data_IF_058342038278
#
_entry.id   IF_058342038278
#
_cell.length_a   1.000
_cell.length_b   1.000
_cell.length_c   1.000
_cell.angle_alpha   90.00
_cell.angle_beta   90.00
_cell.angle_gamma   90.00
#
_symmetry.space_group_name_H-M   'P 1'
#
loop_
_entity.id
_entity.type
_entity.pdbx_description
1 polymer ?
2 non-polymer ?
3 water ?
#
# COMPACT_ATOMS: atom_id res chain seq x y z
N UNK A 7 11.87 6.49 -24.50
CA UNK A 7 10.61 6.70 -23.74
C UNK A 7 10.51 8.13 -23.23
N UNK A 8 9.27 8.60 -23.02
CA UNK A 8 9.03 9.95 -22.53
C UNK A 8 9.73 10.19 -21.20
N UNK A 9 10.43 11.32 -21.09
CA UNK A 9 11.14 11.67 -19.86
C UNK A 9 10.78 13.05 -19.33
N UNK A 10 9.60 13.52 -19.67
CA UNK A 10 9.10 14.82 -19.21
C UNK A 10 7.60 14.73 -19.14
N UNK A 11 7.04 15.02 -17.97
CA UNK A 11 5.60 14.96 -17.75
C UNK A 11 4.79 15.66 -18.85
N UNK A 12 5.20 16.87 -19.19
CA UNK A 12 4.50 17.64 -20.22
C UNK A 12 4.42 16.86 -21.54
N UNK A 13 5.42 16.02 -21.78
CA UNK A 13 5.46 15.24 -23.01
C UNK A 13 4.37 14.18 -23.09
N UNK A 14 3.79 13.82 -21.94
CA UNK A 14 2.73 12.82 -21.93
C UNK A 14 1.47 13.41 -22.54
N UNK A 15 1.31 14.73 -22.41
CA UNK A 15 0.14 15.41 -22.95
C UNK A 15 0.10 15.28 -24.47
N UNK A 16 -1.03 14.80 -24.97
CA UNK A 16 -1.26 14.59 -26.40
C UNK A 16 -0.41 13.49 -27.01
N UNK A 17 0.21 12.67 -26.16
CA UNK A 17 1.00 11.56 -26.66
C UNK A 17 -0.02 10.57 -27.18
N UNK A 18 0.31 9.85 -28.25
CA UNK A 18 -0.64 8.89 -28.79
C UNK A 18 -0.86 7.79 -27.76
N UNK A 19 -2.11 7.40 -27.57
CA UNK A 19 -2.43 6.36 -26.59
C UNK A 19 -1.64 5.09 -26.86
N UNK A 20 -1.55 4.69 -28.13
CA UNK A 20 -0.84 3.47 -28.48
C UNK A 20 0.64 3.50 -28.08
N UNK A 21 1.26 4.67 -28.06
CA UNK A 21 2.67 4.76 -27.71
C UNK A 21 2.96 4.42 -26.24
N UNK A 22 1.91 4.40 -25.42
CA UNK A 22 2.08 4.10 -24.00
C UNK A 22 1.57 2.72 -23.66
N UNK A 23 1.07 2.02 -24.68
CA UNK A 23 0.54 0.68 -24.48
C UNK A 23 1.57 -0.37 -24.91
N UNK A 24 1.81 -1.35 -24.03
CA UNK A 24 2.75 -2.40 -24.33
C UNK A 24 2.17 -3.79 -24.10
N UNK A 25 2.43 -4.67 -25.06
CA UNK A 25 1.96 -6.04 -25.01
C UNK A 25 2.46 -6.68 -23.72
N UNK A 26 1.57 -7.38 -23.02
CA UNK A 26 1.92 -8.04 -21.76
C UNK A 26 3.38 -8.40 -21.68
N UNK A 27 4.14 -7.55 -20.99
CA UNK A 27 5.58 -7.74 -20.82
C UNK A 27 5.87 -8.85 -19.82
N UNK A 28 5.10 -9.93 -19.90
CA UNK A 28 5.29 -11.06 -19.01
C UNK A 28 6.50 -11.87 -19.47
N UNK A 29 7.13 -11.41 -20.54
CA UNK A 29 8.28 -12.08 -21.12
C UNK A 29 9.51 -11.18 -21.11
N UNK A 30 9.77 -10.53 -19.98
CA UNK A 30 10.92 -9.63 -19.86
C UNK A 30 12.11 -10.34 -19.24
N UNK A 31 13.25 -10.27 -19.93
CA UNK A 31 14.48 -10.88 -19.44
C UNK A 31 15.35 -9.76 -18.87
N UNK A 32 15.81 -9.95 -17.63
CA UNK A 32 16.64 -8.94 -16.98
C UNK A 32 18.08 -9.41 -16.82
N UNK A 33 19.01 -8.46 -16.89
CA UNK A 33 20.43 -8.74 -16.72
C UNK A 33 20.99 -7.84 -15.63
N UNK A 34 22.12 -8.26 -15.06
CA UNK A 34 22.75 -7.47 -14.02
C UNK A 34 22.58 -8.12 -12.65
N UNK A 35 23.18 -7.54 -11.59
CA UNK A 35 23.04 -8.12 -10.26
C UNK A 35 21.61 -7.96 -9.77
N UNK A 36 21.24 -8.67 -8.71
CA UNK A 36 19.88 -8.61 -8.19
C UNK A 36 19.31 -7.19 -8.01
N UNK A 37 20.02 -6.31 -7.31
CA UNK A 37 19.50 -4.96 -7.10
C UNK A 37 19.19 -4.24 -8.41
N UNK A 38 20.02 -4.43 -9.42
CA UNK A 38 19.79 -3.79 -10.70
C UNK A 38 18.55 -4.41 -11.35
N UNK A 39 18.41 -5.73 -11.27
CA UNK A 39 17.25 -6.37 -11.87
C UNK A 39 15.96 -5.91 -11.19
N UNK A 40 16.03 -5.72 -9.88
CA UNK A 40 14.87 -5.26 -9.12
C UNK A 40 14.50 -3.83 -9.52
N UNK A 41 15.50 -2.99 -9.71
CA UNK A 41 15.27 -1.61 -10.11
C UNK A 41 14.67 -1.55 -11.51
N UNK A 42 15.20 -2.37 -12.42
CA UNK A 42 14.68 -2.40 -13.78
C UNK A 42 13.22 -2.87 -13.77
N UNK A 43 12.95 -3.88 -12.95
CA UNK A 43 11.61 -4.45 -12.83
C UNK A 43 10.62 -3.45 -12.25
N UNK A 44 11.08 -2.62 -11.32
CA UNK A 44 10.22 -1.61 -10.72
C UNK A 44 9.76 -0.63 -11.78
N UNK A 45 10.70 -0.18 -12.61
CA UNK A 45 10.36 0.75 -13.69
C UNK A 45 9.38 0.05 -14.63
N UNK A 46 9.64 -1.21 -14.94
CA UNK A 46 8.76 -1.96 -15.83
C UNK A 46 7.37 -2.14 -15.23
N UNK A 47 7.29 -2.24 -13.89
CA UNK A 47 5.99 -2.41 -13.25
C UNK A 47 5.17 -1.14 -13.46
N UNK A 48 5.85 0.01 -13.45
CA UNK A 48 5.18 1.28 -13.66
C UNK A 48 4.73 1.42 -15.11
N UNK A 49 5.57 0.98 -16.03
CA UNK A 49 5.23 1.04 -17.46
C UNK A 49 4.02 0.15 -17.73
N UNK A 50 3.99 -1.02 -17.09
CA UNK A 50 2.90 -1.97 -17.27
C UNK A 50 1.62 -1.39 -16.68
N UNK A 51 1.74 -0.77 -15.51
CA UNK A 51 0.60 -0.16 -14.83
C UNK A 51 -0.01 0.93 -15.70
N UNK A 52 0.83 1.81 -16.23
CA UNK A 52 0.35 2.89 -17.08
C UNK A 52 -0.24 2.32 -18.36
N UNK A 53 0.41 1.28 -18.91
CA UNK A 53 -0.07 0.66 -20.13
C UNK A 53 -1.48 0.11 -19.97
N UNK A 54 -1.74 -0.55 -18.84
CA UNK A 54 -3.06 -1.12 -18.59
C UNK A 54 -4.12 -0.02 -18.46
N UNK A 55 -3.78 1.06 -17.77
CA UNK A 55 -4.72 2.16 -17.58
C UNK A 55 -5.07 2.81 -18.93
N UNK A 56 -4.06 3.10 -19.74
CA UNK A 56 -4.29 3.72 -21.03
C UNK A 56 -5.05 2.76 -21.95
N UNK A 57 -4.64 1.49 -21.95
CA UNK A 57 -5.28 0.47 -22.78
C UNK A 57 -6.77 0.33 -22.48
N UNK A 58 -7.13 0.32 -21.19
CA UNK A 58 -8.53 0.19 -20.83
C UNK A 58 -9.36 1.40 -21.24
N UNK A 59 -8.76 2.58 -21.19
CA UNK A 59 -9.48 3.79 -21.58
C UNK A 59 -9.72 3.78 -23.09
N UNK A 60 -8.75 3.29 -23.85
CA UNK A 60 -8.90 3.19 -25.30
C UNK A 60 -9.99 2.19 -25.64
N UNK A 61 -9.98 1.04 -24.95
CA UNK A 61 -10.97 -0.01 -25.18
C UNK A 61 -12.38 0.48 -24.92
N UNK A 62 -12.55 1.28 -23.87
CA UNK A 62 -13.85 1.83 -23.52
C UNK A 62 -14.42 2.57 -24.73
N UNK A 63 -13.58 3.37 -25.37
CA UNK A 63 -14.00 4.16 -26.53
C UNK A 63 -14.04 3.41 -27.86
N UNK A 64 -13.12 2.48 -28.06
CA UNK A 64 -13.04 1.77 -29.33
C UNK A 64 -13.76 0.43 -29.49
N UNK A 65 -13.97 -0.32 -28.41
CA UNK A 65 -14.62 -1.62 -28.58
C UNK A 65 -16.01 -1.54 -29.15
N UNK A 66 -16.72 -0.45 -28.87
CA UNK A 66 -18.07 -0.25 -29.37
C UNK A 66 -18.21 1.21 -29.83
N UNK A 67 -19.08 1.44 -30.80
CA UNK A 67 -19.30 2.78 -31.34
C UNK A 67 -19.61 3.79 -30.24
N UNK A 68 -20.43 3.38 -29.29
CA UNK A 68 -20.80 4.25 -28.18
C UNK A 68 -21.05 3.40 -26.96
N UNK A 69 -21.08 4.05 -25.79
CA UNK A 69 -21.33 3.35 -24.54
C UNK A 69 -22.06 4.32 -23.61
N UNK A 70 -23.19 3.87 -23.09
CA UNK A 70 -24.02 4.67 -22.19
C UNK A 70 -24.52 3.79 -21.05
N UNK A 71 -24.32 4.23 -19.82
CA UNK A 71 -24.76 3.45 -18.67
C UNK A 71 -25.50 4.32 -17.66
N UNK A 72 -26.47 3.73 -16.96
CA UNK A 72 -27.27 4.45 -15.98
C UNK A 72 -26.70 4.45 -14.57
N UNK A 73 -25.91 3.42 -14.25
CA UNK A 73 -25.33 3.31 -12.92
C UNK A 73 -23.90 3.85 -12.93
N UNK A 74 -23.50 4.44 -11.81
CA UNK A 74 -22.16 5.00 -11.68
C UNK A 74 -21.12 3.90 -11.78
N UNK A 75 -20.01 4.20 -12.46
CA UNK A 75 -18.93 3.24 -12.67
C UNK A 75 -17.59 3.82 -12.21
N UNK A 76 -16.55 3.00 -12.28
CA UNK A 76 -15.21 3.45 -11.89
C UNK A 76 -14.64 4.27 -13.04
N UNK A 77 -15.22 4.09 -14.23
CA UNK A 77 -14.78 4.83 -15.39
C UNK A 77 -15.86 5.81 -15.84
N UNK A 78 -15.47 6.78 -16.65
CA UNK A 78 -16.42 7.75 -17.14
C UNK A 78 -16.15 8.09 -18.59
N UNK A 79 -17.21 8.42 -19.31
CA UNK A 79 -17.08 8.81 -20.71
C UNK A 79 -17.85 10.11 -20.87
N UNK A 80 -17.13 11.14 -21.31
CA UNK A 80 -17.71 12.47 -21.49
C UNK A 80 -18.01 12.80 -22.95
N UNK A 81 -19.24 13.21 -23.21
CA UNK A 81 -19.63 13.60 -24.56
C UNK A 81 -19.18 15.05 -24.65
N UNK A 82 -18.24 15.34 -25.55
CA UNK A 82 -17.72 16.70 -25.68
C UNK A 82 -18.75 17.74 -26.14
N UNK A 83 -19.50 17.40 -27.19
CA UNK A 83 -20.49 18.33 -27.71
C UNK A 83 -21.44 18.89 -26.66
N UNK A 84 -21.91 18.04 -25.76
CA UNK A 84 -22.85 18.47 -24.71
C UNK A 84 -22.18 18.65 -23.35
N UNK A 85 -21.00 18.06 -23.20
CA UNK A 85 -20.28 18.11 -21.93
C UNK A 85 -21.04 17.36 -20.84
N UNK A 86 -21.69 16.27 -21.23
CA UNK A 86 -22.44 15.43 -20.28
C UNK A 86 -21.77 14.06 -20.18
N UNK A 87 -21.82 13.44 -18.99
CA UNK A 87 -21.23 12.12 -18.82
C UNK A 87 -22.16 11.02 -19.28
N UNK A 88 -21.79 10.33 -20.36
CA UNK A 88 -22.60 9.24 -20.90
C UNK A 88 -22.45 8.04 -19.97
N UNK A 89 -21.29 7.97 -19.31
CA UNK A 89 -21.01 6.95 -18.32
C UNK A 89 -20.46 7.77 -17.17
N UNK A 90 -21.18 7.76 -16.05
CA UNK A 90 -20.82 8.54 -14.87
C UNK A 90 -19.75 7.91 -13.99
N UNK A 91 -18.64 8.64 -13.77
CA UNK A 91 -17.52 8.16 -12.95
C UNK A 91 -17.72 8.43 -11.46
N UNK A 92 -17.09 7.60 -10.63
CA UNK A 92 -17.17 7.72 -9.18
C UNK A 92 -16.22 8.77 -8.62
N UNK A 93 -15.32 9.26 -9.45
CA UNK A 93 -14.36 10.27 -9.02
C UNK A 93 -14.51 11.54 -9.85
N UNK A 94 -13.89 12.63 -9.38
CA UNK A 94 -13.97 13.91 -10.08
C UNK A 94 -12.58 14.49 -10.31
N UNK A 95 -12.50 15.48 -11.21
CA UNK A 95 -11.26 16.18 -11.51
C UNK A 95 -10.06 15.27 -11.84
N UNK A 96 -10.30 14.24 -12.64
CA UNK A 96 -9.22 13.32 -13.01
C UNK A 96 -8.04 14.10 -13.59
N UNK A 97 -6.83 13.69 -13.21
CA UNK A 97 -5.62 14.36 -13.69
C UNK A 97 -5.41 14.15 -15.18
N UNK A 98 -5.85 13.01 -15.70
CA UNK A 98 -5.70 12.72 -17.12
C UNK A 98 -6.75 11.74 -17.61
N UNK A 99 -6.75 11.52 -18.92
CA UNK A 99 -7.69 10.60 -19.53
C UNK A 99 -7.30 10.43 -20.97
N UNK A 100 -8.09 9.66 -21.72
CA UNK A 100 -7.81 9.45 -23.13
C UNK A 100 -8.86 10.20 -23.94
N UNK A 101 -8.40 10.95 -24.93
CA UNK A 101 -9.28 11.73 -25.77
C UNK A 101 -9.46 11.12 -27.16
N UNK A 102 -10.70 11.12 -27.61
CA UNK A 102 -11.03 10.62 -28.94
C UNK A 102 -11.35 11.84 -29.78
N UNK A 103 -10.56 12.07 -30.84
CA UNK A 103 -10.80 13.22 -31.70
C UNK A 103 -11.87 12.85 -32.73
N UNK A 104 -12.37 13.86 -33.44
CA UNK A 104 -13.38 13.59 -34.45
C UNK A 104 -12.80 12.71 -35.55
N UNK A 105 -11.49 12.86 -35.80
CA UNK A 105 -10.81 12.07 -36.81
C UNK A 105 -10.61 10.66 -36.28
N UNK A 106 -11.09 10.44 -35.05
CA UNK A 106 -10.99 9.15 -34.38
C UNK A 106 -9.57 8.71 -34.08
N UNK A 107 -8.81 9.63 -33.51
CA UNK A 107 -7.44 9.36 -33.10
C UNK A 107 -7.49 9.42 -31.58
N UNK A 108 -6.70 8.60 -30.91
CA UNK A 108 -6.70 8.56 -29.46
C UNK A 108 -5.38 9.01 -28.84
N UNK A 109 -5.47 10.06 -28.03
CA UNK A 109 -4.32 10.65 -27.36
C UNK A 109 -4.55 10.76 -25.87
N UNK A 110 -3.47 10.68 -25.10
CA UNK A 110 -3.55 10.84 -23.66
C UNK A 110 -3.57 12.35 -23.45
N UNK A 111 -4.36 12.82 -22.50
CA UNK A 111 -4.42 14.25 -22.26
C UNK A 111 -4.34 14.60 -20.79
N UNK A 112 -3.45 15.52 -20.46
CA UNK A 112 -3.34 15.98 -19.08
C UNK A 112 -4.45 17.03 -19.04
N UNK A 113 -5.52 16.69 -18.33
CA UNK A 113 -6.69 17.53 -18.25
C UNK A 113 -6.62 18.74 -17.34
N UNK A 114 -6.95 19.91 -17.89
CA UNK A 114 -7.01 21.13 -17.08
C UNK A 114 -8.40 20.97 -16.53
N UNK A 115 -8.97 21.94 -15.81
CA UNK A 115 -10.28 21.60 -15.29
C UNK A 115 -11.41 22.52 -14.91
N UNK A 116 -11.26 23.84 -14.87
CA UNK A 116 -12.44 24.58 -14.47
C UNK A 116 -13.06 25.63 -15.36
N UNK A 117 -14.37 25.47 -15.50
CA UNK A 117 -15.28 26.29 -16.28
C UNK A 117 -16.61 25.86 -15.67
N UNK A 118 -17.09 24.76 -16.21
CA UNK A 118 -18.32 24.11 -15.80
C UNK A 118 -17.87 22.66 -15.77
N UNK A 119 -16.56 22.48 -15.95
CA UNK A 119 -15.95 21.16 -15.96
C UNK A 119 -14.61 21.14 -16.70
N UNK A 120 -14.33 20.04 -17.38
CA UNK A 120 -13.09 19.89 -18.13
C UNK A 120 -13.00 20.83 -19.35
N UNK A 121 -11.83 21.39 -19.58
CA UNK A 121 -11.63 22.28 -20.72
C UNK A 121 -11.34 21.39 -21.93
N UNK A 122 -12.15 21.49 -22.97
CA UNK A 122 -11.96 20.67 -24.15
C UNK A 122 -11.56 21.47 -25.39
N UNK A 123 -11.04 20.78 -26.38
CA UNK A 123 -10.63 21.40 -27.64
C UNK A 123 -11.67 21.14 -28.71
N UNK A 124 -11.60 21.89 -29.80
CA UNK A 124 -12.56 21.76 -30.89
C UNK A 124 -12.63 20.38 -31.56
N UNK A 125 -11.49 19.72 -31.75
CA UNK A 125 -11.50 18.41 -32.39
C UNK A 125 -11.75 17.23 -31.45
N UNK A 126 -12.12 17.52 -30.20
CA UNK A 126 -12.39 16.46 -29.23
C UNK A 126 -13.82 15.96 -29.37
N UNK A 127 -13.97 14.64 -29.44
CA UNK A 127 -15.29 14.02 -29.57
C UNK A 127 -15.74 13.43 -28.23
N UNK A 128 -14.86 12.68 -27.59
CA UNK A 128 -15.16 12.08 -26.29
C UNK A 128 -13.91 12.01 -25.42
N UNK A 129 -14.12 11.95 -24.12
CA UNK A 129 -13.03 11.86 -23.16
C UNK A 129 -13.34 10.71 -22.21
N UNK A 130 -12.39 9.80 -22.03
CA UNK A 130 -12.58 8.67 -21.12
C UNK A 130 -11.65 8.83 -19.93
N UNK A 131 -12.18 8.56 -18.74
CA UNK A 131 -11.39 8.64 -17.51
C UNK A 131 -11.71 7.43 -16.66
N UNK A 132 -10.88 7.16 -15.65
CA UNK A 132 -11.11 6.01 -14.77
C UNK A 132 -10.42 6.22 -13.42
N UNK A 133 -10.66 5.30 -12.50
CA UNK A 133 -10.05 5.38 -11.18
C UNK A 133 -8.52 5.32 -11.33
N UNK A 134 -8.06 4.77 -12.45
CA UNK A 134 -6.63 4.67 -12.71
C UNK A 134 -6.05 5.94 -13.30
N UNK A 135 -6.91 6.87 -13.70
CA UNK A 135 -6.43 8.12 -14.27
C UNK A 135 -6.74 9.32 -13.38
N UNK A 136 -7.07 9.06 -12.12
CA UNK A 136 -7.36 10.13 -11.18
C UNK A 136 -6.10 10.97 -10.97
N UNK A 137 -4.95 10.30 -10.87
CA UNK A 137 -3.68 10.98 -10.69
C UNK A 137 -2.71 10.51 -11.77
N UNK A 138 -1.67 11.29 -12.04
CA UNK A 138 -0.68 10.91 -13.04
C UNK A 138 0.64 10.54 -12.38
N UNK A 139 0.54 9.94 -11.19
CA UNK A 139 1.71 9.55 -10.41
C UNK A 139 2.64 8.58 -11.14
N UNK A 140 2.09 7.60 -11.85
CA UNK A 140 2.93 6.66 -12.58
C UNK A 140 3.75 7.40 -13.63
N UNK A 141 3.12 8.36 -14.30
CA UNK A 141 3.80 9.14 -15.33
C UNK A 141 4.93 9.96 -14.71
N UNK A 142 4.63 10.62 -13.59
CA UNK A 142 5.63 11.44 -12.90
C UNK A 142 6.81 10.61 -12.40
N UNK A 143 6.51 9.44 -11.83
CA UNK A 143 7.58 8.56 -11.35
C UNK A 143 8.44 8.06 -12.51
N UNK A 144 7.79 7.63 -13.58
CA UNK A 144 8.52 7.14 -14.74
C UNK A 144 9.49 8.18 -15.29
N UNK A 145 9.02 9.40 -15.47
CA UNK A 145 9.90 10.43 -16.00
C UNK A 145 11.08 10.68 -15.06
N UNK A 146 10.84 10.61 -13.76
CA UNK A 146 11.93 10.79 -12.80
C UNK A 146 12.96 9.67 -12.92
N UNK A 147 12.47 8.43 -12.83
CA UNK A 147 13.31 7.25 -12.89
C UNK A 147 14.07 7.06 -14.19
N UNK A 148 13.43 7.36 -15.32
CA UNK A 148 14.09 7.20 -16.61
C UNK A 148 15.30 8.12 -16.73
N UNK A 149 15.25 9.27 -16.07
CA UNK A 149 16.35 10.22 -16.12
C UNK A 149 17.54 9.70 -15.32
N UNK A 150 17.29 8.73 -14.45
CA UNK A 150 18.34 8.14 -13.63
C UNK A 150 19.03 6.96 -14.31
N UNK A 151 18.58 6.62 -15.51
CA UNK A 151 19.17 5.51 -16.25
C UNK A 151 20.16 5.96 -17.30
N UNK A 152 21.20 5.14 -17.50
CA UNK A 152 22.22 5.41 -18.50
C UNK A 152 22.15 4.21 -19.43
N UNK A 153 21.52 4.40 -20.59
CA UNK A 153 21.36 3.31 -21.54
C UNK A 153 20.56 2.18 -20.91
N UNK A 154 19.53 2.56 -20.16
CA UNK A 154 18.68 1.57 -19.50
C UNK A 154 19.24 0.96 -18.23
N UNK A 155 20.42 1.42 -17.82
CA UNK A 155 21.05 0.89 -16.61
C UNK A 155 21.02 1.85 -15.41
N UNK A 156 20.58 1.35 -14.25
CA UNK A 156 20.50 2.16 -13.03
C UNK A 156 21.79 2.06 -12.23
N UNK A 157 22.05 3.03 -11.37
CA UNK A 157 23.23 3.01 -10.52
C UNK A 157 22.84 2.52 -9.14
N UNK A 158 23.52 1.47 -8.67
CA UNK A 158 23.24 0.93 -7.34
C UNK A 158 24.09 1.66 -6.32
N UNK A 159 23.48 1.99 -5.19
CA UNK A 159 24.20 2.69 -4.13
C UNK A 159 25.12 1.76 -3.37
N UNK A 160 26.21 2.32 -2.86
CA UNK A 160 27.17 1.55 -2.08
C UNK A 160 26.82 1.64 -0.59
N UNK A 161 25.77 2.41 -0.28
CA UNK A 161 25.34 2.57 1.10
C UNK A 161 24.98 1.25 1.77
N UNK A 162 25.25 1.17 3.06
CA UNK A 162 24.93 -0.04 3.81
C UNK A 162 23.42 0.01 4.05
N UNK A 163 22.76 -1.13 3.88
CA UNK A 163 21.31 -1.20 4.09
C UNK A 163 21.03 -2.13 5.26
N UNK A 164 20.38 -1.58 6.29
CA UNK A 164 20.04 -2.32 7.48
C UNK A 164 18.54 -2.51 7.62
N UNK A 165 18.12 -3.78 7.71
CA UNK A 165 16.71 -4.08 7.90
C UNK A 165 16.48 -4.19 9.40
N UNK A 166 15.54 -3.41 9.92
CA UNK A 166 15.22 -3.49 11.33
C UNK A 166 13.91 -4.27 11.35
N UNK A 167 14.04 -5.58 11.54
CA UNK A 167 12.93 -6.53 11.55
C UNK A 167 12.30 -6.65 12.94
N UNK A 168 11.13 -6.06 13.12
CA UNK A 168 10.49 -6.09 14.43
C UNK A 168 9.09 -6.68 14.52
N UNK A 169 8.73 -7.14 15.70
CA UNK A 169 7.42 -7.75 15.94
C UNK A 169 6.32 -6.68 16.00
N UNK A 170 5.05 -7.08 15.85
CA UNK A 170 3.96 -6.11 15.89
C UNK A 170 3.98 -5.27 17.16
N UNK A 171 3.86 -3.96 17.01
CA UNK A 171 3.86 -3.06 18.15
C UNK A 171 5.20 -2.86 18.85
N UNK A 172 6.29 -3.24 18.20
CA UNK A 172 7.60 -3.06 18.82
C UNK A 172 7.95 -1.57 18.84
N UNK A 173 7.15 -0.77 18.13
CA UNK A 173 7.39 0.67 18.10
C UNK A 173 8.41 1.10 17.06
N UNK A 174 8.21 0.69 15.81
CA UNK A 174 9.15 1.03 14.76
C UNK A 174 9.20 2.53 14.47
N UNK A 175 8.03 3.17 14.43
CA UNK A 175 8.02 4.60 14.16
C UNK A 175 8.65 5.36 15.33
N UNK A 176 8.40 4.90 16.55
CA UNK A 176 9.00 5.56 17.71
C UNK A 176 10.52 5.43 17.62
N UNK A 177 11.00 4.29 17.16
CA UNK A 177 12.45 4.11 17.04
C UNK A 177 13.02 5.09 16.02
N UNK A 178 12.38 5.19 14.87
CA UNK A 178 12.85 6.10 13.84
C UNK A 178 12.92 7.52 14.41
N UNK A 179 11.86 7.92 15.11
CA UNK A 179 11.81 9.25 15.71
C UNK A 179 12.94 9.49 16.71
N UNK A 180 13.38 8.44 17.40
CA UNK A 180 14.44 8.57 18.39
C UNK A 180 15.85 8.48 17.78
N UNK A 181 15.97 7.74 16.69
CA UNK A 181 17.25 7.53 16.02
C UNK A 181 17.69 8.60 15.04
N UNK A 182 16.72 9.14 14.32
CA UNK A 182 16.99 10.13 13.29
C UNK A 182 17.63 11.43 13.77
N UNK A 183 18.44 12.00 12.88
CA UNK A 183 19.07 13.29 13.12
C UNK A 183 18.39 14.14 12.07
N UNK A 184 17.40 14.90 12.49
CA UNK A 184 16.63 15.74 11.58
C UNK A 184 17.44 16.76 10.78
N UNK A 185 18.59 17.15 11.30
CA UNK A 185 19.41 18.13 10.60
C UNK A 185 20.18 17.52 9.42
N UNK A 186 20.35 16.20 9.44
CA UNK A 186 21.12 15.53 8.38
C UNK A 186 20.44 14.40 7.64
N UNK A 187 19.41 13.81 8.23
CA UNK A 187 18.74 12.66 7.62
C UNK A 187 17.38 12.89 6.98
N UNK A 188 16.92 11.83 6.30
CA UNK A 188 15.64 11.85 5.61
C UNK A 188 14.79 10.65 6.03
N UNK A 189 13.51 10.88 6.23
CA UNK A 189 12.56 9.82 6.58
C UNK A 189 11.54 9.75 5.47
N UNK A 190 11.31 8.55 4.94
CA UNK A 190 10.32 8.36 3.90
C UNK A 190 9.32 7.30 4.35
N UNK A 191 8.07 7.46 3.95
CA UNK A 191 7.01 6.53 4.29
C UNK A 191 5.99 6.58 3.16
N UNK A 192 5.26 5.48 2.92
CA UNK A 192 4.26 5.49 1.84
C UNK A 192 3.09 6.48 1.91
N UNK A 193 2.31 6.46 2.99
CA UNK A 193 1.15 7.34 3.04
C UNK A 193 1.33 8.80 3.42
N UNK A 194 0.45 9.68 2.90
CA UNK A 194 0.51 11.10 3.22
C UNK A 194 0.14 11.29 4.69
N UNK A 195 -0.90 10.60 5.11
CA UNK A 195 -1.35 10.69 6.50
C UNK A 195 -0.24 10.15 7.41
N UNK A 196 0.42 9.08 6.97
CA UNK A 196 1.50 8.48 7.74
C UNK A 196 2.65 9.47 7.91
N UNK A 197 3.03 10.14 6.83
CA UNK A 197 4.12 11.10 6.90
C UNK A 197 3.75 12.25 7.83
N UNK A 198 2.52 12.74 7.71
CA UNK A 198 2.09 13.84 8.56
C UNK A 198 2.15 13.48 10.05
N UNK A 199 1.74 12.26 10.38
CA UNK A 199 1.75 11.82 11.78
C UNK A 199 3.17 11.68 12.32
N UNK A 200 4.11 11.34 11.44
CA UNK A 200 5.50 11.22 11.88
C UNK A 200 5.98 12.62 12.25
N UNK A 201 5.63 13.61 11.44
CA UNK A 201 6.03 14.99 11.71
C UNK A 201 5.37 15.51 12.99
N UNK A 202 4.07 15.28 13.13
CA UNK A 202 3.36 15.74 14.32
C UNK A 202 3.95 15.13 15.58
N UNK A 203 4.30 13.85 15.55
CA UNK A 203 4.89 13.21 16.72
C UNK A 203 6.26 13.81 17.00
N UNK A 204 7.05 14.01 15.94
CA UNK A 204 8.38 14.58 16.08
C UNK A 204 8.34 16.01 16.62
N UNK A 205 7.34 16.77 16.20
CA UNK A 205 7.19 18.16 16.60
C UNK A 205 6.26 18.40 17.78
N UNK A 206 5.94 17.34 18.53
CA UNK A 206 5.03 17.47 19.67
C UNK A 206 5.46 18.50 20.71
N UNK A 207 6.77 18.70 20.87
CA UNK A 207 7.29 19.65 21.85
C UNK A 207 6.99 21.10 21.46
N UNK A 208 6.70 21.32 20.19
CA UNK A 208 6.43 22.67 19.72
C UNK A 208 7.59 23.14 18.86
N UNK A 209 8.76 22.55 19.09
CA UNK A 209 9.94 22.92 18.30
C UNK A 209 9.85 22.14 17.00
N UNK A 210 9.86 22.84 15.88
CA UNK A 210 9.78 22.18 14.59
C UNK A 210 11.11 21.60 14.17
N UNK A 211 11.19 20.28 14.13
CA UNK A 211 12.42 19.60 13.70
C UNK A 211 12.12 18.79 12.45
N UNK A 212 10.85 18.41 12.29
CA UNK A 212 10.42 17.62 11.13
C UNK A 212 9.62 18.48 10.17
N UNK A 213 10.10 18.56 8.93
CA UNK A 213 9.44 19.37 7.90
C UNK A 213 9.10 18.52 6.68
N UNK A 214 8.47 19.13 5.69
CA UNK A 214 8.12 18.40 4.49
C UNK A 214 9.35 18.20 3.62
N UNK A 215 10.50 18.61 4.13
CA UNK A 215 11.77 18.43 3.41
C UNK A 215 12.54 17.23 3.96
N UNK A 216 12.36 16.90 5.25
CA UNK A 216 13.07 15.75 5.82
C UNK A 216 12.18 14.57 6.23
N UNK A 217 10.86 14.72 6.04
CA UNK A 217 9.90 13.66 6.32
C UNK A 217 8.89 13.78 5.20
N UNK A 218 8.96 12.85 4.24
CA UNK A 218 8.07 12.92 3.08
C UNK A 218 7.53 11.55 2.67
N UNK A 219 6.57 11.56 1.77
CA UNK A 219 6.01 10.31 1.27
C UNK A 219 6.95 9.83 0.17
N UNK A 220 6.93 8.53 -0.10
CA UNK A 220 7.75 7.97 -1.15
C UNK A 220 7.37 8.57 -2.50
N UNK A 221 6.08 8.69 -2.75
CA UNK A 221 5.60 9.24 -4.02
C UNK A 221 6.07 10.67 -4.23
N UNK A 222 5.98 11.50 -3.19
CA UNK A 222 6.41 12.89 -3.31
C UNK A 222 7.91 12.96 -3.63
N UNK A 223 8.71 12.19 -2.91
CA UNK A 223 10.15 12.15 -3.12
C UNK A 223 10.49 11.79 -4.57
N UNK A 224 9.82 10.77 -5.10
CA UNK A 224 10.05 10.33 -6.47
C UNK A 224 9.54 11.30 -7.53
N UNK A 225 8.30 11.75 -7.37
CA UNK A 225 7.68 12.64 -8.36
C UNK A 225 8.28 14.03 -8.50
N UNK A 226 8.89 14.55 -7.44
CA UNK A 226 9.46 15.89 -7.49
C UNK A 226 10.97 15.90 -7.39
N UNK A 227 11.59 14.73 -7.56
CA UNK A 227 13.04 14.63 -7.45
C UNK A 227 13.78 15.61 -8.35
N UNK A 228 14.75 16.32 -7.77
CA UNK A 228 15.52 17.27 -8.54
C UNK A 228 14.76 18.50 -8.97
N UNK A 229 13.51 18.62 -8.54
CA UNK A 229 12.68 19.78 -8.87
C UNK A 229 13.41 21.04 -8.40
N UNK A 230 13.96 20.96 -7.19
CA UNK A 230 14.69 22.09 -6.64
C UNK A 230 16.13 21.69 -6.38
N UNK A 231 16.45 21.46 -5.12
CA UNK A 231 17.80 21.07 -4.74
C UNK A 231 17.92 19.54 -4.69
N UNK A 232 19.14 19.05 -4.86
CA UNK A 232 19.42 17.62 -4.80
C UNK A 232 20.23 17.43 -3.53
N UNK A 233 19.53 17.20 -2.43
CA UNK A 233 20.18 17.05 -1.14
C UNK A 233 20.80 15.70 -0.87
N UNK A 234 21.96 15.74 -0.22
CA UNK A 234 22.66 14.53 0.16
C UNK A 234 22.33 14.33 1.62
N UNK A 235 21.60 13.27 1.92
CA UNK A 235 21.24 12.98 3.30
C UNK A 235 22.27 11.98 3.82
N UNK A 236 22.61 12.09 5.10
CA UNK A 236 23.58 11.20 5.69
C UNK A 236 22.97 9.81 5.88
N UNK A 237 21.77 9.79 6.43
CA UNK A 237 21.09 8.52 6.66
C UNK A 237 19.66 8.59 6.15
N UNK A 238 19.17 7.44 5.70
CA UNK A 238 17.80 7.35 5.20
C UNK A 238 17.05 6.34 6.05
N UNK A 239 15.85 6.72 6.46
CA UNK A 239 14.99 5.84 7.26
C UNK A 239 13.73 5.62 6.46
N UNK A 240 13.43 4.36 6.15
CA UNK A 240 12.21 4.06 5.40
C UNK A 240 11.23 3.30 6.27
N UNK A 241 10.17 3.97 6.70
CA UNK A 241 9.16 3.31 7.52
C UNK A 241 8.29 2.53 6.54
N UNK A 242 7.84 1.34 6.95
CA UNK A 242 7.00 0.49 6.10
C UNK A 242 7.70 0.13 4.80
N UNK A 243 9.04 0.04 4.85
CA UNK A 243 9.81 -0.27 3.66
C UNK A 243 9.55 -1.60 2.98
N UNK A 244 9.08 -2.60 3.71
CA UNK A 244 8.81 -3.90 3.10
C UNK A 244 7.50 -3.90 2.33
N UNK A 245 6.76 -2.79 2.38
CA UNK A 245 5.50 -2.70 1.67
C UNK A 245 5.66 -2.02 0.33
N UNK A 246 6.92 -1.89 -0.10
CA UNK A 246 7.28 -1.27 -1.36
C UNK A 246 7.96 -2.28 -2.26
N UNK A 247 7.94 -2.04 -3.57
CA UNK A 247 8.62 -2.91 -4.53
C UNK A 247 10.10 -2.79 -4.14
N UNK A 248 10.81 -3.92 -4.09
CA UNK A 248 12.22 -3.89 -3.73
C UNK A 248 13.04 -2.97 -4.61
N UNK A 249 12.63 -2.85 -5.87
CA UNK A 249 13.33 -1.98 -6.80
C UNK A 249 13.16 -0.53 -6.39
N UNK A 250 12.01 -0.23 -5.79
CA UNK A 250 11.74 1.12 -5.34
C UNK A 250 12.67 1.47 -4.19
N UNK A 251 12.83 0.54 -3.25
CA UNK A 251 13.71 0.80 -2.12
C UNK A 251 15.14 1.06 -2.60
N UNK A 252 15.63 0.22 -3.51
CA UNK A 252 16.99 0.39 -4.04
C UNK A 252 17.16 1.80 -4.61
N UNK A 253 16.15 2.28 -5.34
CA UNK A 253 16.21 3.63 -5.92
C UNK A 253 16.23 4.69 -4.84
N UNK A 254 15.39 4.53 -3.81
CA UNK A 254 15.35 5.51 -2.74
C UNK A 254 16.70 5.63 -2.03
N UNK A 255 17.33 4.48 -1.77
CA UNK A 255 18.63 4.48 -1.11
C UNK A 255 19.63 5.28 -1.94
N UNK A 256 19.63 5.01 -3.25
CA UNK A 256 20.52 5.69 -4.18
C UNK A 256 20.21 7.19 -4.30
N UNK A 257 18.95 7.51 -4.57
CA UNK A 257 18.52 8.89 -4.75
C UNK A 257 18.71 9.79 -3.54
N UNK A 258 18.66 9.22 -2.34
CA UNK A 258 18.84 10.02 -1.12
C UNK A 258 20.32 10.35 -0.91
N UNK A 259 21.19 9.65 -1.61
CA UNK A 259 22.65 9.84 -1.50
C UNK A 259 23.14 9.52 -0.09
N UNK A 260 22.38 8.70 0.63
CA UNK A 260 22.76 8.33 2.00
C UNK A 260 23.97 7.41 2.07
N UNK A 261 24.58 7.34 3.25
CA UNK A 261 25.73 6.45 3.48
C UNK A 261 25.19 5.17 4.08
N UNK A 262 24.01 5.28 4.70
CA UNK A 262 23.37 4.14 5.32
C UNK A 262 21.86 4.35 5.31
N UNK A 263 21.14 3.26 5.13
CA UNK A 263 19.68 3.29 5.11
C UNK A 263 19.14 2.24 6.08
N UNK A 264 18.10 2.61 6.80
CA UNK A 264 17.45 1.71 7.74
C UNK A 264 16.04 1.49 7.24
N UNK A 265 15.72 0.24 6.92
CA UNK A 265 14.40 -0.11 6.42
C UNK A 265 13.66 -0.79 7.57
N UNK A 266 12.56 -0.19 7.99
CA UNK A 266 11.77 -0.73 9.10
C UNK A 266 10.58 -1.55 8.64
N UNK A 267 10.48 -2.76 9.18
CA UNK A 267 9.39 -3.65 8.81
C UNK A 267 9.34 -4.90 9.66
N UNK A 268 8.51 -5.84 9.23
CA UNK A 268 8.34 -7.12 9.92
C UNK A 268 8.17 -8.15 8.82
N UNK A 269 9.15 -9.04 8.69
CA UNK A 269 9.09 -10.05 7.65
C UNK A 269 7.97 -11.08 7.78
N UNK A 270 7.28 -11.08 8.92
CA UNK A 270 6.18 -12.02 9.13
C UNK A 270 4.83 -11.36 8.85
N UNK A 271 4.85 -10.07 8.56
CA UNK A 271 3.60 -9.37 8.25
C UNK A 271 3.37 -9.37 6.74
N UNK A 272 2.33 -8.67 6.29
CA UNK A 272 1.99 -8.63 4.87
C UNK A 272 2.94 -7.73 4.08
N UNK A 273 3.70 -8.30 3.13
CA UNK A 273 4.62 -7.53 2.32
C UNK A 273 3.96 -6.87 1.13
N UNK A 274 4.77 -6.18 0.33
CA UNK A 274 4.30 -5.53 -0.88
C UNK A 274 3.56 -6.54 -1.74
N UNK A 275 2.41 -6.12 -2.25
CA UNK A 275 1.60 -6.98 -3.10
C UNK A 275 1.63 -6.42 -4.52
N UNK A 276 2.06 -7.24 -5.48
CA UNK A 276 2.09 -6.79 -6.86
C UNK A 276 0.67 -6.79 -7.39
N UNK A 277 0.14 -5.60 -7.65
CA UNK A 277 -1.23 -5.46 -8.13
C UNK A 277 -1.36 -5.32 -9.64
N UNK A 278 -0.24 -5.38 -10.35
CA UNK A 278 -0.26 -5.26 -11.81
C UNK A 278 -0.62 -6.60 -12.43
N UNK A 279 -1.75 -6.66 -13.11
CA UNK A 279 -2.20 -7.89 -13.73
C UNK A 279 -1.27 -8.37 -14.85
N UNK A 280 -0.99 -9.67 -14.86
CA UNK A 280 -0.13 -10.25 -15.88
C UNK A 280 1.33 -9.86 -15.77
N UNK A 281 1.68 -9.08 -14.74
CA UNK A 281 3.06 -8.65 -14.56
C UNK A 281 3.77 -9.52 -13.51
N UNK A 282 4.88 -10.14 -13.90
CA UNK A 282 5.63 -11.00 -12.98
C UNK A 282 6.51 -10.25 -11.97
N UNK A 283 6.44 -10.70 -10.73
CA UNK A 283 7.24 -10.16 -9.63
C UNK A 283 7.64 -11.41 -8.86
N UNK A 284 8.61 -12.17 -9.41
CA UNK A 284 9.13 -13.41 -8.83
C UNK A 284 9.65 -13.34 -7.41
N UNK A 285 9.67 -14.48 -6.74
CA UNK A 285 10.13 -14.57 -5.36
C UNK A 285 11.53 -14.03 -5.12
N UNK A 286 12.47 -14.31 -6.02
CA UNK A 286 13.82 -13.80 -5.81
C UNK A 286 13.88 -12.29 -5.94
N UNK A 287 12.92 -11.71 -6.66
CA UNK A 287 12.85 -10.27 -6.82
C UNK A 287 12.18 -9.66 -5.59
N UNK A 288 11.25 -10.41 -4.99
CA UNK A 288 10.50 -9.93 -3.83
C UNK A 288 11.29 -9.79 -2.53
N UNK A 289 12.42 -10.48 -2.44
CA UNK A 289 13.23 -10.41 -1.23
C UNK A 289 14.15 -9.20 -1.27
N UNK A 290 14.00 -8.32 -0.29
CA UNK A 290 14.83 -7.13 -0.21
C UNK A 290 16.26 -7.55 0.13
N UNK A 291 17.23 -7.10 -0.65
CA UNK A 291 18.62 -7.45 -0.38
C UNK A 291 19.20 -6.44 0.59
N UNK A 292 19.51 -6.89 1.81
CA UNK A 292 20.08 -5.98 2.81
C UNK A 292 21.42 -6.51 3.28
N UNK A 293 22.21 -5.64 3.91
CA UNK A 293 23.54 -6.01 4.40
C UNK A 293 23.52 -6.54 5.82
N UNK A 294 22.59 -6.02 6.63
CA UNK A 294 22.48 -6.41 8.03
C UNK A 294 21.02 -6.46 8.45
N UNK A 295 20.73 -7.31 9.44
CA UNK A 295 19.37 -7.42 9.95
C UNK A 295 19.37 -7.23 11.47
N UNK A 296 18.71 -6.17 11.92
CA UNK A 296 18.57 -5.86 13.34
C UNK A 296 17.23 -6.45 13.74
N UNK A 297 17.13 -7.03 14.93
CA UNK A 297 15.86 -7.60 15.36
C UNK A 297 15.31 -6.90 16.58
N UNK A 298 13.98 -6.77 16.63
CA UNK A 298 13.28 -6.16 17.75
C UNK A 298 12.26 -7.22 18.14
N UNK A 299 12.30 -7.68 19.38
CA UNK A 299 11.39 -8.74 19.79
C UNK A 299 10.48 -8.45 20.97
N UNK A 300 10.33 -7.17 21.30
CA UNK A 300 9.44 -6.81 22.42
C UNK A 300 8.29 -5.98 21.89
N UNK A 301 7.07 -6.46 22.12
CA UNK A 301 5.90 -5.72 21.67
C UNK A 301 5.44 -4.82 22.81
N UNK A 302 5.18 -3.55 22.48
CA UNK A 302 4.72 -2.59 23.49
C UNK A 302 3.20 -2.47 23.41
N UNK A 303 2.61 -3.27 22.53
CA UNK A 303 1.16 -3.23 22.31
C UNK A 303 0.35 -4.46 22.72
N UNK A 304 0.76 -5.63 22.23
CA UNK A 304 0.03 -6.87 22.43
C UNK A 304 -0.04 -7.53 23.80
N UNK A 305 -1.20 -8.10 24.12
CA UNK A 305 -1.39 -8.78 25.41
C UNK A 305 -0.49 -10.02 25.44
N UNK A 306 -0.37 -10.63 26.61
CA UNK A 306 0.47 -11.80 26.77
C UNK A 306 0.04 -13.01 25.93
N UNK A 307 -1.27 -13.26 25.81
CA UNK A 307 -1.66 -14.42 25.02
C UNK A 307 -1.30 -14.25 23.56
N UNK A 308 -1.45 -13.03 23.02
CA UNK A 308 -1.07 -12.79 21.63
C UNK A 308 0.45 -12.97 21.52
N UNK A 309 1.17 -12.48 22.53
CA UNK A 309 2.62 -12.60 22.56
C UNK A 309 3.03 -14.07 22.53
N UNK A 310 2.24 -14.94 23.15
CA UNK A 310 2.54 -16.38 23.14
C UNK A 310 2.47 -16.87 21.70
N UNK A 311 1.48 -16.38 20.98
CA UNK A 311 1.28 -16.74 19.58
C UNK A 311 2.46 -16.24 18.76
N UNK A 312 2.84 -14.98 18.98
CA UNK A 312 3.95 -14.39 18.26
C UNK A 312 5.24 -15.15 18.51
N UNK A 313 5.42 -15.63 19.74
CA UNK A 313 6.62 -16.35 20.13
C UNK A 313 6.78 -17.63 19.32
N UNK A 314 5.69 -18.10 18.71
CA UNK A 314 5.74 -19.31 17.90
C UNK A 314 6.06 -18.96 16.45
N UNK A 315 5.98 -17.67 16.11
CA UNK A 315 6.26 -17.23 14.75
C UNK A 315 7.62 -16.56 14.58
N UNK A 316 8.23 -16.13 15.68
CA UNK A 316 9.55 -15.50 15.63
C UNK A 316 10.48 -16.15 16.64
N UNK A 317 11.73 -16.33 16.26
CA UNK A 317 12.72 -16.87 17.17
C UNK A 317 13.31 -15.63 17.84
N UNK A 318 13.95 -15.81 19.00
CA UNK A 318 14.53 -14.69 19.69
C UNK A 318 13.83 -14.29 20.97
N UNK A 319 12.81 -15.06 21.34
CA UNK A 319 12.03 -14.80 22.56
C UNK A 319 11.25 -13.50 22.53
N UNK A 320 10.02 -13.57 22.03
CA UNK A 320 9.17 -12.39 21.97
C UNK A 320 8.63 -12.11 23.38
N UNK A 321 8.70 -10.85 23.78
CA UNK A 321 8.25 -10.42 25.09
C UNK A 321 7.25 -9.30 24.92
N UNK A 322 6.50 -9.00 25.97
CA UNK A 322 5.52 -7.92 25.95
C UNK A 322 5.66 -7.05 27.21
N UNK A 323 5.33 -5.77 27.08
CA UNK A 323 5.41 -4.86 28.22
C UNK A 323 4.03 -4.67 28.84
N UNK A 324 3.00 -5.04 28.08
CA UNK A 324 1.63 -4.92 28.57
C UNK A 324 1.35 -5.87 29.72
N UNK A 325 0.42 -5.47 30.58
CA UNK A 325 0.02 -6.29 31.71
C UNK A 325 -1.22 -7.10 31.37
N UNK A 326 -1.75 -6.90 30.16
CA UNK A 326 -2.93 -7.67 29.73
C UNK A 326 -2.51 -9.11 29.49
N UNK A 327 -3.29 -10.05 29.99
CA UNK A 327 -2.98 -11.48 29.84
C UNK A 327 -3.84 -12.16 28.77
N UNK A 328 -5.08 -12.49 29.11
CA UNK A 328 -5.99 -13.12 28.15
C UNK A 328 -6.80 -12.04 27.43
N UNK A 329 -6.92 -12.16 26.10
CA UNK A 329 -7.62 -11.14 25.33
C UNK A 329 -8.40 -11.63 24.13
N UNK A 330 -8.35 -12.93 23.84
CA UNK A 330 -9.05 -13.43 22.66
C UNK A 330 -10.19 -14.40 22.95
N UNK A 331 -11.20 -14.37 22.08
CA UNK A 331 -12.36 -15.27 22.18
C UNK A 331 -12.92 -15.44 20.78
N UNK A 332 -13.89 -16.34 20.62
CA UNK A 332 -14.47 -16.57 19.31
C UNK A 332 -15.85 -17.21 19.40
N UNK A 333 -16.61 -17.10 18.32
CA UNK A 333 -17.94 -17.70 18.27
C UNK A 333 -18.35 -17.88 16.82
N UNK A 334 -19.29 -18.79 16.59
CA UNK A 334 -19.80 -19.07 15.26
C UNK A 334 -21.00 -18.19 14.95
N UNK A 335 -21.17 -17.83 13.68
CA UNK A 335 -22.31 -17.04 13.23
C UNK A 335 -22.82 -17.72 11.96
N UNK A 336 -24.09 -17.53 11.62
CA UNK A 336 -24.66 -18.15 10.42
C UNK A 336 -24.28 -17.43 9.13
N UNK A 337 -24.09 -16.12 9.22
CA UNK A 337 -23.74 -15.35 8.04
C UNK A 337 -24.16 -13.91 8.20
N UNK A 338 -23.80 -13.08 7.23
CA UNK A 338 -24.14 -11.66 7.28
C UNK A 338 -25.64 -11.40 7.41
N UNK A 339 -26.44 -12.25 6.79
CA UNK A 339 -27.90 -12.09 6.83
C UNK A 339 -28.50 -12.16 8.23
N UNK A 340 -27.80 -12.82 9.15
CA UNK A 340 -28.31 -12.97 10.51
C UNK A 340 -27.88 -11.88 11.48
N UNK A 341 -27.03 -10.96 11.02
CA UNK A 341 -26.55 -9.90 11.88
C UNK A 341 -26.70 -8.49 11.33
N UNK A 342 -26.69 -7.53 12.25
CA UNK A 342 -26.78 -6.12 11.93
C UNK A 342 -26.42 -5.35 13.20
N UNK A 343 -26.05 -4.06 13.07
CA UNK A 343 -25.67 -3.22 14.21
C UNK A 343 -26.63 -3.23 15.40
N UNK A 344 -27.92 -3.41 15.11
CA UNK A 344 -28.92 -3.42 16.18
C UNK A 344 -28.98 -4.73 16.95
N UNK A 345 -29.21 -5.83 16.23
CA UNK A 345 -29.32 -7.14 16.85
C UNK A 345 -27.97 -7.74 17.26
N UNK A 346 -26.90 -7.32 16.58
CA UNK A 346 -25.58 -7.85 16.88
C UNK A 346 -24.51 -6.75 16.86
N UNK A 347 -24.57 -5.83 17.83
CA UNK A 347 -23.56 -4.77 17.84
C UNK A 347 -22.17 -5.37 17.97
N UNK A 348 -21.22 -4.86 17.20
CA UNK A 348 -19.85 -5.37 17.25
C UNK A 348 -18.97 -4.31 17.89
N UNK A 349 -18.35 -4.68 19.00
CA UNK A 349 -17.48 -3.78 19.76
C UNK A 349 -16.19 -3.39 19.06
N UNK A 350 -15.79 -2.13 19.25
CA UNK A 350 -14.56 -1.62 18.69
C UNK A 350 -14.41 -1.56 17.18
N UNK A 351 -13.21 -1.85 16.71
CA UNK A 351 -12.89 -1.82 15.30
C UNK A 351 -13.30 -3.11 14.59
N UNK A 352 -14.19 -2.98 13.61
CA UNK A 352 -14.68 -4.14 12.86
C UNK A 352 -13.77 -4.40 11.66
N UNK A 353 -13.23 -5.61 11.59
CA UNK A 353 -12.31 -5.99 10.52
C UNK A 353 -12.72 -7.29 9.85
N UNK A 354 -12.35 -7.43 8.58
CA UNK A 354 -12.61 -8.63 7.81
C UNK A 354 -11.30 -8.98 7.12
N UNK A 355 -11.18 -10.20 6.62
CA UNK A 355 -9.96 -10.61 5.93
C UNK A 355 -10.02 -10.21 4.45
N UNK A 356 -11.22 -10.20 3.89
CA UNK A 356 -11.36 -9.88 2.47
C UNK A 356 -12.26 -8.68 2.16
N UNK A 357 -12.11 -8.14 0.96
CA UNK A 357 -12.92 -7.01 0.52
C UNK A 357 -14.38 -7.45 0.41
N UNK A 358 -14.60 -8.69 -0.04
CA UNK A 358 -15.95 -9.22 -0.18
C UNK A 358 -16.69 -9.23 1.16
N UNK A 359 -16.03 -9.75 2.20
CA UNK A 359 -16.66 -9.81 3.52
C UNK A 359 -16.87 -8.40 4.07
N UNK A 360 -15.93 -7.51 3.77
CA UNK A 360 -16.03 -6.12 4.22
C UNK A 360 -17.28 -5.49 3.60
N UNK A 361 -17.47 -5.70 2.30
CA UNK A 361 -18.63 -5.15 1.62
C UNK A 361 -19.92 -5.72 2.20
N UNK A 362 -19.89 -7.01 2.51
CA UNK A 362 -21.05 -7.70 3.08
C UNK A 362 -21.48 -7.11 4.42
N UNK A 363 -20.52 -6.72 5.26
CA UNK A 363 -20.86 -6.15 6.55
C UNK A 363 -21.36 -4.72 6.40
N UNK A 364 -20.74 -3.96 5.51
CA UNK A 364 -21.16 -2.58 5.28
C UNK A 364 -22.59 -2.63 4.76
N UNK A 365 -22.88 -3.65 3.96
CA UNK A 365 -24.21 -3.84 3.40
C UNK A 365 -25.23 -4.15 4.51
N UNK A 366 -24.74 -4.62 5.66
CA UNK A 366 -25.61 -4.94 6.77
C UNK A 366 -25.87 -3.72 7.67
N UNK A 367 -25.16 -2.63 7.41
CA UNK A 367 -25.35 -1.43 8.21
C UNK A 367 -24.20 -1.11 9.16
N UNK A 368 -23.21 -2.00 9.23
CA UNK A 368 -22.07 -1.75 10.11
C UNK A 368 -21.25 -0.62 9.50
N UNK A 369 -20.67 0.21 10.36
CA UNK A 369 -19.89 1.33 9.87
C UNK A 369 -18.40 1.17 10.14
N UNK A 370 -17.60 1.90 9.37
CA UNK A 370 -16.16 1.91 9.52
C UNK A 370 -15.51 0.53 9.53
N UNK A 371 -15.84 -0.28 8.53
CA UNK A 371 -15.29 -1.63 8.41
C UNK A 371 -14.09 -1.58 7.46
N UNK A 372 -13.04 -2.32 7.81
CA UNK A 372 -11.84 -2.37 6.98
C UNK A 372 -11.27 -3.78 6.95
N UNK A 373 -10.41 -4.06 5.98
CA UNK A 373 -9.80 -5.38 5.90
C UNK A 373 -8.55 -5.37 6.77
N UNK A 374 -8.09 -6.56 7.12
CA UNK A 374 -6.90 -6.69 7.94
C UNK A 374 -5.73 -5.99 7.26
N UNK A 375 -5.59 -6.19 5.95
CA UNK A 375 -4.48 -5.56 5.24
C UNK A 375 -4.58 -4.03 5.33
N UNK A 376 -5.78 -3.49 5.16
CA UNK A 376 -5.95 -2.04 5.22
C UNK A 376 -5.56 -1.41 6.55
N UNK A 377 -5.58 -2.18 7.63
CA UNK A 377 -5.23 -1.62 8.92
C UNK A 377 -3.88 -2.07 9.45
N UNK A 378 -3.04 -2.58 8.56
CA UNK A 378 -1.70 -2.99 8.96
C UNK A 378 -1.04 -1.74 9.53
N UNK A 379 -0.37 -1.88 10.66
CA UNK A 379 0.29 -0.74 11.27
C UNK A 379 -0.58 0.03 12.25
N UNK A 380 -1.85 -0.32 12.33
CA UNK A 380 -2.79 0.36 13.23
C UNK A 380 -2.96 -0.33 14.58
N UNK A 381 -3.38 0.44 15.58
CA UNK A 381 -3.61 -0.07 16.93
C UNK A 381 -5.04 0.25 17.37
N UNK A 382 -5.69 -0.71 18.03
CA UNK A 382 -7.06 -0.52 18.51
C UNK A 382 -7.18 -1.14 19.91
N UNK A 383 -8.13 -0.66 20.70
CA UNK A 383 -8.30 -1.23 22.02
C UNK A 383 -9.04 -2.56 21.88
N UNK A 384 -10.13 -2.53 21.12
CA UNK A 384 -10.94 -3.73 20.91
C UNK A 384 -11.16 -3.98 19.43
N UNK A 385 -11.12 -5.26 19.07
CA UNK A 385 -11.32 -5.66 17.69
C UNK A 385 -12.40 -6.73 17.58
N UNK A 386 -13.22 -6.60 16.54
CA UNK A 386 -14.27 -7.56 16.22
C UNK A 386 -13.90 -8.03 14.82
N UNK A 387 -13.30 -9.21 14.75
CA UNK A 387 -12.84 -9.80 13.50
C UNK A 387 -13.94 -10.71 12.95
N UNK A 388 -14.27 -10.54 11.67
CA UNK A 388 -15.37 -11.32 11.08
C UNK A 388 -15.05 -12.05 9.78
N UNK A 389 -15.40 -13.33 9.74
CA UNK A 389 -15.23 -14.14 8.54
C UNK A 389 -16.61 -14.57 8.09
N UNK A 390 -17.01 -14.13 6.90
CA UNK A 390 -18.32 -14.46 6.37
C UNK A 390 -18.25 -15.45 5.20
N UNK A 391 -17.07 -15.63 4.62
CA UNK A 391 -16.92 -16.57 3.52
C UNK A 391 -16.74 -17.99 4.07
N UNK A 392 -17.70 -18.88 3.79
CA UNK A 392 -17.67 -20.27 4.26
C UNK A 392 -16.69 -21.17 3.54
N UNK A 393 -16.43 -20.86 2.27
CA UNK A 393 -15.51 -21.64 1.45
C UNK A 393 -14.06 -21.27 1.77
N UNK A 394 -13.10 -22.05 1.27
CA UNK A 394 -11.68 -21.79 1.52
C UNK A 394 -11.21 -20.37 1.21
N UNK A 395 -10.44 -19.82 2.14
CA UNK A 395 -9.86 -18.48 2.00
C UNK A 395 -8.38 -18.68 2.28
N UNK A 396 -7.58 -18.68 1.22
CA UNK A 396 -6.14 -18.87 1.30
C UNK A 396 -5.42 -18.08 2.40
N UNK A 397 -5.68 -16.78 2.46
CA UNK A 397 -5.02 -15.93 3.45
C UNK A 397 -5.37 -16.23 4.91
N UNK A 398 -6.33 -17.12 5.14
CA UNK A 398 -6.69 -17.47 6.50
C UNK A 398 -6.08 -18.83 6.82
N UNK A 399 -4.82 -18.82 7.25
CA UNK A 399 -4.10 -20.04 7.57
C UNK A 399 -3.31 -19.83 8.85
N UNK A 400 -2.93 -20.93 9.50
CA UNK A 400 -2.18 -20.86 10.74
C UNK A 400 -0.92 -20.02 10.61
N UNK A 401 -0.23 -20.16 9.49
CA UNK A 401 1.01 -19.43 9.25
C UNK A 401 0.88 -18.26 8.28
N UNK A 402 -0.35 -17.76 8.11
CA UNK A 402 -0.57 -16.65 7.20
C UNK A 402 -0.25 -15.30 7.81
N UNK A 403 0.41 -14.40 7.04
CA UNK A 403 0.75 -13.07 7.54
C UNK A 403 -0.51 -12.31 7.91
N UNK A 404 -1.60 -12.56 7.17
CA UNK A 404 -2.86 -11.90 7.45
C UNK A 404 -3.38 -12.30 8.83
N UNK A 405 -3.21 -13.57 9.18
CA UNK A 405 -3.66 -14.04 10.49
C UNK A 405 -2.84 -13.38 11.59
N UNK A 406 -1.53 -13.30 11.38
CA UNK A 406 -0.64 -12.68 12.36
C UNK A 406 -1.01 -11.21 12.55
N UNK A 407 -1.29 -10.50 11.46
CA UNK A 407 -1.67 -9.10 11.58
C UNK A 407 -3.04 -8.95 12.28
N UNK A 408 -3.97 -9.84 11.96
CA UNK A 408 -5.32 -9.77 12.54
C UNK A 408 -5.37 -9.96 14.05
N UNK A 409 -4.39 -10.66 14.60
CA UNK A 409 -4.33 -10.94 16.03
C UNK A 409 -3.49 -9.94 16.81
N UNK A 410 -2.71 -9.12 16.10
CA UNK A 410 -1.81 -8.18 16.76
C UNK A 410 -2.17 -6.70 16.70
N UNK A 411 -3.43 -6.38 16.46
CA UNK A 411 -3.88 -4.99 16.39
C UNK A 411 -4.40 -4.46 17.73
N UNK A 412 -4.98 -5.34 18.54
CA UNK A 412 -5.60 -4.93 19.81
C UNK A 412 -4.72 -4.89 21.07
N UNK A 413 -5.13 -4.04 21.99
CA UNK A 413 -4.44 -3.88 23.27
C UNK A 413 -5.30 -4.42 24.40
N UNK A 414 -6.60 -4.51 24.17
CA UNK A 414 -7.51 -5.01 25.19
C UNK A 414 -8.19 -6.33 24.85
N UNK A 415 -8.91 -6.37 23.74
CA UNK A 415 -9.59 -7.61 23.36
C UNK A 415 -9.85 -7.77 21.87
N UNK A 416 -10.05 -9.03 21.49
CA UNK A 416 -10.36 -9.38 20.12
C UNK A 416 -11.34 -10.55 20.17
N UNK A 417 -12.37 -10.48 19.35
CA UNK A 417 -13.33 -11.58 19.27
C UNK A 417 -13.50 -11.92 17.80
N UNK A 418 -13.33 -13.20 17.48
CA UNK A 418 -13.45 -13.69 16.12
C UNK A 418 -14.83 -14.29 15.88
N UNK A 419 -15.57 -13.71 14.94
CA UNK A 419 -16.90 -14.17 14.56
C UNK A 419 -16.72 -14.85 13.21
N UNK A 420 -16.98 -16.14 13.12
CA UNK A 420 -16.79 -16.85 11.87
C UNK A 420 -17.95 -17.77 11.51
N UNK A 421 -18.19 -17.96 10.22
CA UNK A 421 -19.25 -18.85 9.77
C UNK A 421 -18.73 -20.26 9.65
N UNK A 422 -17.42 -20.44 9.82
CA UNK A 422 -16.86 -21.78 9.68
C UNK A 422 -15.62 -22.03 10.53
N UNK A 423 -15.45 -23.29 10.92
CA UNK A 423 -14.30 -23.70 11.70
C UNK A 423 -13.09 -23.52 10.79
N UNK A 424 -12.01 -22.95 11.32
CA UNK A 424 -10.80 -22.73 10.54
C UNK A 424 -9.58 -22.66 11.47
N UNK A 425 -8.37 -22.52 10.89
CA UNK A 425 -7.15 -22.43 11.69
C UNK A 425 -7.13 -21.36 12.77
N UNK A 426 -7.79 -20.23 12.52
CA UNK A 426 -7.81 -19.16 13.51
C UNK A 426 -8.63 -19.56 14.73
N UNK A 427 -9.70 -20.32 14.52
CA UNK A 427 -10.49 -20.77 15.65
C UNK A 427 -9.59 -21.64 16.54
N UNK A 428 -8.81 -22.51 15.91
CA UNK A 428 -7.90 -23.39 16.64
C UNK A 428 -6.89 -22.58 17.44
N UNK A 429 -6.30 -21.58 16.80
CA UNK A 429 -5.32 -20.73 17.46
C UNK A 429 -5.93 -20.11 18.72
N UNK A 430 -7.08 -19.45 18.55
CA UNK A 430 -7.75 -18.81 19.67
C UNK A 430 -8.11 -19.81 20.77
N UNK A 431 -8.61 -20.98 20.41
CA UNK A 431 -8.95 -22.00 21.39
C UNK A 431 -7.72 -22.39 22.19
N UNK A 432 -6.57 -22.53 21.52
CA UNK A 432 -5.35 -22.91 22.22
C UNK A 432 -4.88 -21.79 23.14
N UNK A 433 -4.93 -20.56 22.66
CA UNK A 433 -4.50 -19.43 23.48
C UNK A 433 -5.33 -19.32 24.75
N UNK A 434 -6.62 -19.65 24.66
CA UNK A 434 -7.48 -19.57 25.82
C UNK A 434 -7.08 -20.58 26.90
N UNK A 435 -6.39 -21.63 26.50
CA UNK A 435 -5.97 -22.67 27.45
C UNK A 435 -4.50 -22.63 27.86
N UNK A 436 -3.73 -21.70 27.30
CA UNK A 436 -2.31 -21.60 27.64
C UNK A 436 -2.14 -21.32 29.13
N UNK A 437 -1.11 -21.93 29.72
CA UNK A 437 -0.83 -21.75 31.14
C UNK A 437 -0.66 -20.29 31.53
N UNK A 438 -1.41 -19.87 32.53
CA UNK A 438 -1.36 -18.50 33.04
C UNK A 438 0.05 -18.12 33.47
N UNK A 439 0.80 -19.10 33.96
CA UNK A 439 2.18 -18.82 34.39
C UNK A 439 3.06 -18.57 33.17
N UNK A 440 2.80 -19.30 32.10
CA UNK A 440 3.56 -19.14 30.87
C UNK A 440 3.33 -17.72 30.35
N UNK A 441 2.09 -17.24 30.48
CA UNK A 441 1.76 -15.90 30.03
C UNK A 441 2.51 -14.87 30.88
N UNK A 442 2.63 -15.16 32.18
CA UNK A 442 3.34 -14.25 33.07
C UNK A 442 4.79 -14.07 32.64
N UNK A 443 5.38 -15.14 32.13
CA UNK A 443 6.78 -15.12 31.72
C UNK A 443 7.12 -14.24 30.52
N UNK A 444 6.12 -13.79 29.77
CA UNK A 444 6.39 -12.94 28.61
C UNK A 444 6.54 -11.46 28.98
N UNK A 445 6.05 -11.08 30.15
CA UNK A 445 6.12 -9.69 30.58
C UNK A 445 7.54 -9.23 30.90
N UNK A 446 7.90 -8.05 30.39
CA UNK A 446 9.23 -7.47 30.61
C UNK A 446 9.14 -5.96 30.88
X LIG B 1 4.76 3.03 16.52
X LIG B 1 5.49 2.43 15.40
X LIG B 1 5.70 3.78 17.37
X LIG B 1 3.73 3.94 15.99
X LIG B 1 4.12 1.96 17.31
X LIG C 1 6.38 9.36 20.32
X LIG C 1 7.38 10.14 21.08
X LIG C 1 5.74 8.38 21.22
X LIG C 1 7.03 8.65 19.21
X LIG C 1 5.36 10.25 19.78
X LIG D 1 3.01 -2.74 13.64
X LIG D 1 3.40 -2.90 12.24
X LIG D 1 4.21 -2.71 14.49
X LIG D 1 2.28 -1.46 13.80
X LIG D 1 2.14 -3.85 14.05
X LIG E 1 -6.99 -5.76 0.78
X LIG E 1 -5.60 -5.99 0.36
X LIG E 1 -7.45 -6.90 1.60
X LIG E 1 -7.84 -5.65 -0.42
X LIG E 1 -7.06 -4.52 1.56
X LIG F 1 -1.11 17.75 17.24
X LIG F 1 -0.58 17.21 18.51
X LIG F 1 -1.34 19.20 17.36
X LIG F 1 -2.37 17.07 16.89
X LIG F 1 -0.12 17.50 16.16
X LIG G 1 -2.06 -2.31 -1.78
X LIG G 1 -2.28 -0.89 -2.11
X LIG G 1 -3.33 -2.90 -1.33
X LIG G 1 -1.59 -3.02 -2.98
X LIG G 1 -1.06 -2.42 -0.70
X LIG H 1 8.56 18.04 -16.11
X LIG H 1 8.89 16.64 -16.41
X LIG H 1 9.79 18.82 -15.93
X LIG H 1 7.76 18.61 -17.22
X LIG H 1 7.77 18.09 -14.86
#
# INVERSE_FOLDING_TARGET
>A
SYTRSEEIESLEQFHMATASSLIHKQMCSIVYTGPLKVQQMKNFIDSLVASLSAAVSNLVKILKDTAAIDLETRQKFGVLDVASKRWLVKPSAKNHAWGVVETHARKYHVALLEHDEFGIITCDNWRRVAVSSESVVYSDMAKLRTLRRLLKDGEPHVSSAKVVLVDGVPGCGKTKEILSRVNFEEDLILVPGRQAAEMIRRRANASGIIVATKDNVRTVDSFLMNYGKGARCQFKRLFIDEGLMLHTGCVNFLVEMSLCDIAYVYGDTQQIPYINRVTGFPYPAHFAKLEVDEVETRRTTLRCPADVTHFLNQRYEGHVMCTSSEKKSVSQEMVSGAASINPVSKPLKGKILTFTQSDKEALLSRGYADVHTVHEVQGETYADVSLVRLTPTPVSIIARDSPHVLVSLSRHTKSLKYYTVVMDPLVSIIRDLERVSSYLLDMYKV
>B hetero
1 SO4 S O1 O2 O3 O4
>C hetero
1 SO4 S O1 O2 O3 O4
>D hetero
1 SO4 S O1 O2 O3 O4
>E hetero
1 SO4 S O1 O2 O3 O4
>F hetero
1 SO4 S O1 O2 O3 O4
>G hetero
1 SO4 S O1 O2 O3 O4
>H hetero
1 SO4 S O1 O2 O3 O4
#
